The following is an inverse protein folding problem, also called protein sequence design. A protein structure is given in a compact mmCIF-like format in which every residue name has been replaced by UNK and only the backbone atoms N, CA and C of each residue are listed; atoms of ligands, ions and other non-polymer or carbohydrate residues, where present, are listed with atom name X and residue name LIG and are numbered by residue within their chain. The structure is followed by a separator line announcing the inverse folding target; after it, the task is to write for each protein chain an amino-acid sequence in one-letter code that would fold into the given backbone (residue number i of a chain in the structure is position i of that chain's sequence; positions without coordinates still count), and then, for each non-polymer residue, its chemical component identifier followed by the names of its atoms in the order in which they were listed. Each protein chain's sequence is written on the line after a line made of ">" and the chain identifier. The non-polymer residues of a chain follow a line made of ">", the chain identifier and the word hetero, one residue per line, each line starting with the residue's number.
data_IF_675569823074
#
_entry.id   IF_675569823074
#
_cell.length_a   1.000
_cell.length_b   1.000
_cell.length_c   1.000
_cell.angle_alpha   90.00
_cell.angle_beta   90.00
_cell.angle_gamma   90.00
#
_symmetry.space_group_name_H-M   'P 1'
#
loop_
_entity.id
_entity.type
_entity.pdbx_description
1 polymer ?
#
# COMPACT_ATOMS: atom_id res chain seq x y z
N UNK A 1 -12.55 -5.58 5.90
CA UNK A 1 -13.63 -6.29 4.80
C UNK A 1 -14.42 -6.82 5.72
N UNK A 2 -15.66 -7.39 5.10
CA UNK A 2 -16.69 -7.73 5.75
C UNK A 2 -16.78 -9.49 5.82
N UNK A 3 -17.56 -10.51 6.10
CA UNK A 3 -17.61 -11.86 6.83
C UNK A 3 -17.54 -12.45 5.60
N UNK A 4 -17.90 -12.00 4.22
CA UNK A 4 -18.30 -12.54 3.43
C UNK A 4 -17.09 -12.36 2.51
N UNK A 5 -16.58 -11.37 2.60
CA UNK A 5 -15.72 -11.25 1.62
C UNK A 5 -15.76 -9.90 0.72
N UNK A 6 -15.40 -9.02 0.05
CA UNK A 6 -15.48 -7.91 -0.91
C UNK A 6 -15.32 -8.43 -2.59
N UNK A 7 -16.17 -8.32 -2.92
CA UNK A 7 -15.83 -8.15 -4.54
C UNK A 7 -15.24 -6.81 -5.26
N UNK A 8 -13.95 -6.73 -5.49
CA UNK A 8 -13.55 -5.47 -6.41
C UNK A 8 -13.45 -5.86 -7.72
N UNK A 9 -13.21 -4.47 -8.67
CA UNK A 9 -12.80 -4.69 -9.95
C UNK A 9 -11.74 -3.37 -10.17
N UNK A 10 -11.41 -2.52 -9.21
CA UNK A 10 -10.38 -2.01 -9.66
C UNK A 10 -9.70 -1.81 -8.15
N UNK A 11 -8.18 -1.41 -8.26
CA UNK A 11 -7.24 -0.72 -8.00
C UNK A 11 -6.49 0.21 -7.96
N UNK A 12 -5.52 0.96 -7.33
CA UNK A 12 -5.55 2.47 -8.00
C UNK A 12 -4.58 3.05 -6.72
N UNK A 13 -3.92 3.79 -7.25
CA UNK A 13 -3.00 4.82 -6.55
C UNK A 13 -3.03 6.11 -7.05
N UNK A 14 -3.38 7.13 -5.90
CA UNK A 14 -3.08 8.58 -6.91
C UNK A 14 -1.65 9.18 -7.10
N UNK A 15 -1.31 9.57 -7.99
CA UNK A 15 0.10 10.05 -8.24
C UNK A 15 -0.05 11.75 -8.24
N UNK A 16 0.75 12.41 -7.36
CA UNK A 16 0.66 13.89 -7.51
C UNK A 16 2.37 14.33 -8.65
N UNK A 17 2.93 13.76 -8.01
CA UNK A 17 4.36 14.29 -9.51
C UNK A 17 4.99 12.65 -9.92
N UNK A 18 4.41 12.85 -11.05
CA UNK A 18 5.36 11.71 -11.59
C UNK A 18 6.86 11.49 -12.18
N UNK A 19 7.59 10.55 -12.67
CA UNK A 19 8.35 10.15 -13.06
C UNK A 19 8.77 9.37 -14.39
N UNK A 20 9.44 10.07 -15.42
CA UNK A 20 9.52 9.10 -16.48
C UNK A 20 9.78 7.92 -16.78
N UNK A 21 9.28 7.02 -17.48
CA UNK A 21 9.59 5.23 -16.90
C UNK A 21 9.01 4.69 -15.35
N UNK A 22 8.58 5.58 -14.77
CA UNK A 22 8.60 4.69 -13.70
C UNK A 22 7.46 4.36 -13.43
N UNK A 23 7.03 3.08 -12.48
CA UNK A 23 5.98 2.03 -12.49
C UNK A 23 5.81 1.98 -10.86
N UNK A 24 4.07 1.71 -10.23
CA UNK A 24 3.78 1.21 -9.22
C UNK A 24 3.58 -0.04 -9.34
N UNK A 25 4.38 -0.65 -8.33
CA UNK A 25 2.92 -2.30 -8.36
C UNK A 25 1.89 -2.22 -7.40
N UNK A 26 0.97 -2.92 -7.07
CA UNK A 26 0.18 -2.81 -6.40
C UNK A 26 -0.28 -4.32 -5.96
N UNK A 27 -0.22 -4.20 -4.32
CA UNK A 27 -0.40 -5.67 -3.97
C UNK A 27 -1.28 -5.44 -2.26
N UNK A 28 -1.67 -6.67 -2.30
CA UNK A 28 -2.74 -6.86 -1.13
C UNK A 28 -1.85 -7.94 -0.06
N UNK A 29 -1.61 -7.59 0.93
CA UNK A 29 -1.12 -8.69 1.99
C UNK A 29 -1.84 -8.85 3.83
N UNK A 30 -1.68 -9.90 3.70
CA UNK A 30 -2.29 -10.15 5.25
C UNK A 30 -1.38 -9.26 6.19
N UNK A 31 -2.24 -8.90 7.26
CA UNK A 31 -1.50 -8.20 8.31
C UNK A 31 -0.36 -9.34 9.41
N UNK A 32 0.26 -8.79 9.77
CA UNK A 32 1.15 -9.83 10.99
C UNK A 32 0.24 -9.11 12.18
N UNK A 33 0.51 -9.99 13.58
CA UNK A 33 0.44 -9.50 14.64
C UNK A 33 0.30 -7.69 15.37
N UNK A 34 1.98 -7.47 14.46
CA UNK A 34 2.21 -6.15 14.85
C UNK A 34 1.78 -5.30 13.85
N UNK A 35 0.93 -5.41 13.10
CA UNK A 35 0.18 -4.52 11.93
C UNK A 35 1.01 -4.79 10.58
N UNK A 36 2.07 -4.88 10.72
CA UNK A 36 2.99 -4.93 9.24
C UNK A 36 2.56 -5.64 8.39
N UNK A 37 3.16 -5.44 7.03
CA UNK A 37 2.19 -6.02 5.97
C UNK A 37 3.16 -7.74 6.16
N UNK A 38 2.51 -8.91 6.51
CA UNK A 38 2.75 -10.36 6.27
C UNK A 38 2.40 -11.11 4.66
N UNK A 39 2.38 -12.32 5.04
CA UNK A 39 2.40 -12.95 3.70
C UNK A 39 1.25 -11.77 2.63
N UNK A 40 1.83 -12.57 0.96
CA UNK A 40 1.36 -11.40 0.12
C UNK A 40 0.02 -12.30 -0.48
N UNK A 41 -1.33 -11.48 -0.25
CA UNK A 41 -2.33 -12.15 -0.36
C UNK A 41 -2.90 -12.20 -2.47
N UNK A 42 -2.66 -10.63 -2.47
CA UNK A 42 -2.58 -10.51 -4.26
C UNK A 42 -1.46 -9.99 -4.89
N UNK A 43 -0.87 -9.92 -6.06
CA UNK A 43 0.05 -8.91 -6.66
C UNK A 43 -0.62 -8.81 -7.96
N UNK A 44 -1.73 -7.62 -8.13
CA UNK A 44 -1.97 -7.02 -9.12
C UNK A 44 -1.23 -6.29 -10.29
N UNK A 45 0.20 -6.67 -10.28
CA UNK A 45 1.35 -6.38 -11.42
C UNK A 45 1.78 -4.86 -11.26
N UNK A 46 1.91 -4.37 -12.15
CA UNK A 46 2.26 -2.70 -12.51
C UNK A 46 1.31 -1.91 -12.66
N UNK A 47 0.92 -0.50 -12.78
CA UNK A 47 0.74 0.74 -13.30
C UNK A 47 2.47 1.71 -13.37
N UNK A 48 1.70 2.42 -14.76
CA UNK A 48 2.71 3.83 -14.92
C UNK A 48 2.16 4.67 -13.84
N UNK A 49 3.53 5.16 -13.24
CA UNK A 49 4.10 6.42 -12.64
C UNK A 49 4.05 8.00 -13.37
N UNK A 50 4.26 7.45 -14.99
CA UNK A 50 5.03 8.63 -15.47
C UNK A 50 4.47 9.89 -15.06
N UNK A 51 3.41 9.94 -15.06
CA UNK A 51 2.32 11.12 -15.28
C UNK A 51 1.95 11.31 -13.96
N UNK A 52 1.07 12.40 -13.10
CA UNK A 52 0.13 12.96 -11.77
C UNK A 52 -1.01 12.25 -11.96
N UNK A 53 -1.95 12.40 -11.55
CA UNK A 53 -3.21 11.97 -11.69
C UNK A 53 -3.58 10.22 -10.68
N UNK A 54 -4.63 9.95 -11.03
CA UNK A 54 -5.54 8.62 -10.18
C UNK A 54 -4.89 7.60 -11.49
N UNK A 55 -4.02 6.66 -10.72
CA UNK A 55 -3.62 5.08 -11.88
C UNK A 55 -4.39 4.21 -11.06
N UNK A 56 -4.90 3.43 -12.34
CA UNK A 56 -5.88 2.30 -11.67
C UNK A 56 -5.17 1.08 -12.97
N UNK A 57 -5.40 -0.45 -11.81
CA UNK A 57 -5.89 -1.57 -12.77
C UNK A 57 -6.75 -2.24 -12.65
N UNK A 58 -6.96 -2.62 -13.88
CA UNK A 58 -8.67 -3.54 -13.72
C UNK A 58 -8.17 -4.43 -13.43
N UNK A 59 -9.13 -5.01 -12.56
CA UNK A 59 -8.83 -6.31 -11.84
C UNK A 59 -10.03 -7.24 -11.68
N UNK A 60 -10.15 -8.40 -11.41
CA UNK A 60 -12.10 -9.53 -10.51
C UNK A 60 -11.25 -10.18 -9.53
N UNK A 61 -11.25 -9.49 -8.51
CA UNK A 61 -11.06 -10.10 -7.34
C UNK A 61 -11.69 -10.04 -5.79
N UNK A 62 -11.66 -11.08 -5.49
CA UNK A 62 -12.26 -11.25 -3.84
C UNK A 62 -11.66 -10.93 -2.66
N UNK A 63 -11.84 -9.89 -2.14
CA UNK A 63 -11.11 -9.81 -0.54
C UNK A 63 -11.47 -10.48 -0.10
N UNK A 64 -10.64 -10.81 0.85
CA UNK A 64 -10.77 -12.03 2.15
C UNK A 64 -11.45 -11.22 3.25
N UNK A 65 -12.37 -11.99 3.82
CA UNK A 65 -12.78 -11.27 5.04
C UNK A 65 -12.20 -10.69 6.00
N UNK A 66 -12.23 -10.05 6.89
CA UNK A 66 -11.33 -9.12 7.97
C UNK A 66 -10.05 -8.19 7.31
N UNK A 67 -9.27 -7.93 8.42
CA UNK A 67 -8.28 -6.89 7.98
C UNK A 67 -7.39 -7.44 6.53
N UNK A 68 -6.92 -6.56 5.81
CA UNK A 68 -6.03 -6.86 5.06
C UNK A 68 -5.42 -5.33 4.71
N UNK A 69 -4.34 -5.22 3.96
CA UNK A 69 -2.84 -3.97 3.98
C UNK A 69 -2.97 -3.70 2.25
N UNK A 70 -3.11 -3.12 1.76
CA UNK A 70 -3.18 -2.70 0.42
C UNK A 70 -1.56 -1.94 0.46
N UNK A 71 -0.62 -2.37 -0.42
CA UNK A 71 0.56 -1.79 -0.33
C UNK A 71 1.24 -1.86 -2.04
N UNK A 72 2.32 -0.58 -1.79
CA UNK A 72 2.56 -0.78 -3.02
C UNK A 72 4.46 -0.58 -3.26
N UNK A 73 4.84 -0.56 -3.77
CA UNK A 73 6.41 -0.67 -4.32
C UNK A 73 6.36 0.63 -5.52
N UNK A 74 7.17 1.42 -5.49
CA UNK A 74 7.76 2.30 -6.66
C UNK A 74 8.89 2.11 -7.17
N UNK A 75 8.62 2.10 -8.45
CA UNK A 75 10.47 1.93 -9.13
C UNK A 75 11.29 3.60 -9.19
N UNK A 76 10.80 4.58 -8.66
CA UNK A 76 11.48 5.64 -8.70
C UNK A 76 10.75 6.70 -7.88
N UNK A 77 11.39 7.74 -6.86
CA UNK A 77 10.75 8.57 -6.03
C UNK A 77 9.73 9.74 -6.68
N UNK A 78 8.86 8.69 -7.33
CA UNK A 78 7.46 9.65 -7.51
C UNK A 78 6.59 10.11 -6.38
N UNK A 79 6.43 11.31 -6.25
CA UNK A 79 5.41 12.15 -5.41
C UNK A 79 4.02 11.43 -5.57
N UNK A 80 3.82 10.39 -4.45
CA UNK A 80 1.91 9.83 -4.24
C UNK A 80 1.21 11.23 -2.84
N UNK A 81 -0.27 11.20 -3.84
CA UNK A 81 -1.31 12.01 -2.68
C UNK A 81 -0.87 10.86 -1.62
N UNK A 82 -1.07 11.28 -0.46
CA UNK A 82 -0.99 11.14 0.67
C UNK A 82 -2.52 11.37 1.96
N UNK A 83 -2.92 10.69 2.86
CA UNK A 83 -3.25 11.15 3.73
C UNK A 83 -2.19 11.75 4.99
N UNK A 84 -2.40 13.09 5.59
CA UNK A 84 -1.54 13.42 6.94
C UNK A 84 -2.44 12.51 7.94
N UNK A 85 -1.90 12.05 8.87
CA UNK A 85 -2.78 11.50 9.88
C UNK A 85 -1.77 12.30 10.72
N UNK A 86 -2.97 12.72 11.80
CA UNK A 86 -2.83 13.66 12.47
C UNK A 86 -3.20 12.62 13.73
N UNK A 87 -2.27 12.10 14.59
CA UNK A 87 -2.63 11.00 15.76
C UNK A 87 -3.58 9.75 15.48
N UNK A 88 -2.96 8.76 16.20
CA UNK A 88 -3.71 7.35 15.65
C UNK A 88 -3.22 6.64 14.51
N UNK A 89 -2.23 6.45 13.89
CA UNK A 89 -2.67 5.35 12.81
C UNK A 89 -4.16 4.61 13.38
N UNK A 90 -4.72 3.72 11.90
CA UNK A 90 -5.78 3.05 11.81
C UNK A 90 -5.19 1.53 12.84
N UNK A 91 -3.94 1.44 13.05
CA UNK A 91 -3.10 0.46 14.01
C UNK A 91 -2.57 1.05 14.62
N UNK A 92 -3.11 1.54 15.83
CA UNK A 92 -2.91 2.38 16.68
C UNK A 92 -1.30 1.38 17.32
N UNK A 93 -0.15 1.93 16.84
CA UNK A 93 1.17 1.39 17.99
C UNK A 93 1.65 2.46 18.80
N UNK A 94 0.24 2.86 19.75
CA UNK A 94 1.03 3.86 20.63
C UNK A 94 2.35 3.24 21.58
N UNK A 95 2.93 2.39 21.03
CA UNK A 95 3.84 1.96 22.06
C UNK A 95 5.22 2.49 21.33
N UNK A 96 5.22 2.85 20.39
CA UNK A 96 6.50 3.49 19.63
C UNK A 96 6.65 5.44 20.27
N UNK A 97 6.67 5.79 21.14
CA UNK A 97 6.54 7.51 20.76
C UNK A 97 8.11 8.08 19.54
N UNK A 98 7.15 8.18 18.52
CA UNK A 98 7.74 9.09 17.75
C UNK A 98 7.64 8.69 16.34
N UNK A 99 6.75 7.40 16.38
CA UNK A 99 6.62 6.34 14.92
C UNK A 99 5.07 6.26 14.64
N UNK A 100 4.49 7.39 15.24
CA UNK A 100 3.08 7.21 14.22
C UNK A 100 3.27 7.48 12.85
N UNK A 101 3.03 6.77 11.48
CA UNK A 101 2.98 6.88 10.60
C UNK A 101 2.77 5.20 9.63
N UNK A 102 2.45 5.80 8.31
CA UNK A 102 2.61 3.98 7.40
C UNK A 102 4.10 3.41 7.39
N UNK A 103 4.26 2.60 7.14
CA UNK A 103 5.82 1.62 7.60
C UNK A 103 5.71 1.59 6.09
N UNK A 104 7.06 1.81 5.57
CA UNK A 104 7.89 2.29 4.15
C UNK A 104 9.59 1.33 4.51
N UNK A 105 10.09 0.84 3.25
CA UNK A 105 11.17 0.44 3.24
C UNK A 105 11.31 0.32 1.84
N UNK A 106 12.82 0.43 2.22
CA UNK A 106 13.22 0.77 0.52
C UNK A 106 13.46 -0.94 0.58
N UNK A 107 12.63 -1.35 -0.82
CA UNK A 107 12.66 -2.65 -1.15
C UNK A 107 14.20 -3.27 -2.25
N UNK A 108 14.26 -2.23 -2.94
CA UNK A 108 15.92 -2.29 -3.66
C UNK A 108 15.38 -2.89 -5.46
N UNK A 109 13.39 -3.11 -4.65
CA UNK A 109 13.12 -4.12 -6.34
C UNK A 109 11.84 -3.68 -6.17
N UNK A 110 11.34 -3.83 -7.66
CA UNK A 110 10.14 -4.32 -8.33
C UNK A 110 8.99 -5.37 -7.34
N UNK A 111 10.39 -6.37 -7.33
CA UNK A 111 9.44 -7.85 -7.24
C UNK A 111 8.74 -7.57 -6.06
N UNK A 112 7.28 -8.27 -5.99
CA UNK A 112 6.06 -8.38 -4.85
C UNK A 112 7.11 -8.68 -3.54
N UNK A 113 7.18 -8.61 -2.43
CA UNK A 113 7.80 -9.12 -1.21
C UNK A 113 6.98 -9.78 -0.47
N UNK A 114 7.56 -11.16 -0.24
CA UNK A 114 6.59 -12.00 0.26
C UNK A 114 7.25 -12.83 1.20
N UNK A 115 7.42 -12.62 2.33
CA UNK A 115 6.04 -11.58 3.12
C UNK A 115 7.14 -10.14 3.18
N UNK A 116 6.57 -9.43 3.53
CA UNK A 116 6.92 -7.71 3.55
C UNK A 116 8.12 -7.73 4.50
N UNK A 117 8.53 -8.52 5.70
CA UNK A 117 9.98 -8.79 6.62
C UNK A 117 9.58 -7.42 7.49
N UNK A 118 10.63 -7.74 7.99
CA UNK A 118 10.09 -7.22 9.07
C UNK A 118 11.59 -6.35 9.90
N UNK A 119 12.88 -6.60 8.61
CA UNK A 119 14.04 -5.60 8.56
C UNK A 119 13.78 -4.06 8.15
N UNK A 120 14.71 -3.10 8.51
CA UNK A 120 14.92 -2.14 7.28
C UNK A 120 13.23 -1.67 7.18
N UNK A 121 13.10 -1.90 8.27
CA UNK A 121 11.37 -0.28 8.26
C UNK A 121 11.53 0.70 8.59
N UNK A 122 11.37 1.34 7.99
CA UNK A 122 11.19 3.17 8.44
C UNK A 122 9.84 3.48 8.62
N UNK A 123 9.45 4.40 9.41
CA UNK A 123 7.85 5.01 9.57
C UNK A 123 7.77 6.64 9.48
N UNK A 124 7.06 6.59 8.16
CA UNK A 124 6.51 8.09 8.11
C UNK A 124 5.61 8.40 8.77
N UNK A 125 5.77 9.55 9.90
CA UNK A 125 5.02 10.43 10.76
C UNK A 125 4.25 11.07 10.53
N UNK A 126 3.80 11.26 8.93
CA UNK A 126 3.29 12.80 8.64
C UNK A 126 2.04 11.94 7.26
N UNK A 127 2.64 10.71 6.61
CA UNK A 127 2.08 10.42 5.55
C UNK A 127 1.82 9.33 4.94
N UNK A 128 0.22 8.48 4.73
CA UNK A 128 0.15 7.27 4.34
C UNK A 128 -0.47 7.57 2.87
N UNK A 129 0.43 6.62 2.30
CA UNK A 129 0.24 6.80 0.21
C UNK A 129 -1.79 6.86 -0.13
N UNK A 130 -2.14 7.22 -1.05
CA UNK A 130 -3.92 7.17 -0.80
C UNK A 130 -3.57 5.82 -2.30
N UNK A 131 -4.03 4.92 -1.35
CA UNK A 131 -4.20 3.78 -2.20
C UNK A 131 -6.02 3.24 -1.95
N UNK A 132 -6.65 2.86 -2.73
CA UNK A 132 -7.91 2.34 -3.29
C UNK A 132 -8.46 1.50 -4.01
N UNK A 133 -9.22 0.95 -3.34
CA UNK A 133 -10.44 0.03 -4.23
C UNK A 133 -11.52 0.14 -4.60
N UNK A 134 -11.81 0.16 -5.99
CA UNK A 134 -13.31 0.14 -5.88
C UNK A 134 -13.89 -1.31 -6.02
N UNK A 135 -15.32 -1.17 -5.08
CA UNK A 135 -16.52 -2.52 -5.04
C UNK A 135 -17.03 -2.84 -6.69
N UNK A 136 -16.78 -3.60 -6.93
CA UNK A 136 -17.18 -4.09 -8.22
C UNK A 136 -18.54 -4.25 -9.00
#
# INVERSE_FOLDING_TARGET
>A
VPRGGAAIDRVGVAVQTGVAASTARLMLHAPLTNGLPGALLFDWGTVSTATGGDKEITISATLPAGLVLLTCVVSAAVTLYGFESYGTGIFGNSSQAGSEGSPYRDNGSMTAPNPWGTTGISYSADRTARLAVRAA
#
